data_IF_203331812358
#
_entry.id   IF_203331812358
#
_cell.length_a   1.000
_cell.length_b   1.000
_cell.length_c   1.000
_cell.angle_alpha   90.00
_cell.angle_beta   90.00
_cell.angle_gamma   90.00
#
_symmetry.space_group_name_H-M   'P 1'
#
loop_
_entity.id
_entity.type
_entity.pdbx_description
1 polymer ?
#
# COMPACT_ATOMS: atom_id res chain seq x y z
N UNK A 1 -7.02 18.03 -16.12
CA UNK A 1 -6.86 17.41 -14.75
C UNK A 1 -6.21 16.17 -15.13
N UNK A 2 -4.89 16.39 -14.22
CA UNK A 2 -3.73 15.18 -14.30
C UNK A 2 -4.10 13.74 -13.91
N UNK A 3 -4.40 13.01 -14.77
CA UNK A 3 -4.54 11.62 -13.73
C UNK A 3 -3.96 11.01 -13.01
N UNK A 4 -4.38 10.27 -12.19
CA UNK A 4 -3.28 9.93 -10.74
C UNK A 4 -2.10 9.13 -11.04
N UNK A 5 -2.52 8.59 -12.43
CA UNK A 5 -1.44 7.25 -12.84
C UNK A 5 -0.38 8.67 -13.35
N UNK A 6 -0.94 9.79 -14.40
CA UNK A 6 0.17 10.66 -14.74
C UNK A 6 1.42 11.59 -14.10
N UNK A 7 0.30 11.37 -12.10
CA UNK A 7 0.92 12.09 -11.23
C UNK A 7 2.53 10.80 -10.77
N UNK A 8 1.85 9.61 -10.97
CA UNK A 8 2.90 8.66 -10.70
C UNK A 8 3.95 8.35 -11.42
N UNK A 9 3.72 8.67 -12.83
CA UNK A 9 4.97 8.44 -13.88
C UNK A 9 5.36 9.56 -13.61
N UNK A 10 4.76 10.83 -13.59
CA UNK A 10 6.25 12.23 -12.95
C UNK A 10 6.75 12.01 -12.00
N UNK A 11 6.30 11.28 -10.97
CA UNK A 11 7.03 10.82 -9.60
C UNK A 11 8.13 10.01 -10.07
N UNK A 12 8.15 9.06 -11.10
CA UNK A 12 9.13 7.74 -11.33
C UNK A 12 10.21 8.38 -11.75
N UNK A 13 9.58 9.51 -13.19
CA UNK A 13 10.94 10.50 -13.53
C UNK A 13 11.54 10.84 -12.63
N UNK A 14 11.56 11.57 -11.89
CA UNK A 14 11.91 12.43 -10.61
C UNK A 14 12.91 11.51 -9.70
N UNK A 15 12.21 10.35 -9.41
CA UNK A 15 12.99 9.22 -8.29
C UNK A 15 14.49 9.15 -9.59
N UNK A 16 13.73 8.93 -10.54
CA UNK A 16 15.04 7.97 -11.27
C UNK A 16 16.20 9.03 -11.63
N UNK A 17 15.54 10.97 -11.58
CA UNK A 17 16.68 11.30 -12.17
C UNK A 17 17.45 11.89 -10.58
N UNK A 18 16.96 12.35 -10.09
CA UNK A 18 17.12 13.06 -8.67
C UNK A 18 17.57 12.66 -7.25
N UNK A 19 17.13 11.07 -6.96
CA UNK A 19 17.51 9.84 -5.86
C UNK A 19 18.20 8.86 -6.24
N UNK A 20 19.04 8.90 -7.24
CA UNK A 20 19.78 7.74 -7.96
C UNK A 20 20.75 7.85 -8.59
N UNK A 21 21.72 9.55 -8.52
CA UNK A 21 22.82 9.81 -9.15
C UNK A 21 23.68 8.96 -8.84
N UNK A 22 24.19 7.95 -9.85
CA UNK A 22 25.04 6.81 -9.20
C UNK A 22 26.21 6.50 -7.98
N UNK A 23 26.22 5.91 -7.13
CA UNK A 23 26.71 5.81 -5.91
C UNK A 23 26.80 4.35 -5.63
N UNK A 24 27.31 3.82 -4.72
CA UNK A 24 27.50 2.72 -3.82
C UNK A 24 25.80 1.73 -3.00
N UNK A 25 24.69 3.03 -3.24
CA UNK A 25 23.35 2.85 -2.88
C UNK A 25 22.44 2.95 -3.91
N UNK A 26 22.94 3.59 -4.88
CA UNK A 26 21.89 3.73 -5.93
C UNK A 26 20.69 2.85 -6.55
N UNK A 27 21.43 1.34 -6.01
CA UNK A 27 20.95 0.30 -6.90
C UNK A 27 19.64 -0.22 -5.44
N UNK A 28 20.08 0.47 -4.31
CA UNK A 28 19.11 0.02 -2.90
C UNK A 28 17.86 1.07 -3.22
N UNK A 29 18.18 2.32 -3.66
CA UNK A 29 17.52 3.47 -3.55
C UNK A 29 16.53 3.35 -4.73
N UNK A 30 16.83 3.03 -6.23
CA UNK A 30 16.22 2.82 -7.00
C UNK A 30 15.40 1.40 -6.53
N UNK A 31 15.40 0.60 -6.34
CA UNK A 31 14.65 -0.47 -5.69
C UNK A 31 13.64 -0.10 -4.63
N UNK A 32 14.24 0.83 -3.74
CA UNK A 32 13.01 1.40 -3.01
C UNK A 32 12.27 1.78 -3.44
N UNK A 33 12.15 3.07 -4.15
CA UNK A 33 11.79 3.90 -5.22
C UNK A 33 10.67 3.16 -6.04
N UNK A 34 11.14 1.69 -6.41
CA UNK A 34 10.32 0.80 -7.62
C UNK A 34 8.95 -0.23 -6.72
N UNK A 35 9.50 -0.12 -5.35
CA UNK A 35 8.47 -0.90 -4.62
C UNK A 35 7.66 0.16 -4.18
N UNK A 36 7.83 1.42 -3.65
CA UNK A 36 7.03 2.75 -3.02
C UNK A 36 5.45 2.47 -4.44
N UNK A 37 6.54 2.86 -5.41
CA UNK A 37 5.53 3.27 -6.82
C UNK A 37 4.90 1.89 -6.97
N UNK A 38 5.22 0.78 -6.73
CA UNK A 38 4.52 -0.23 -7.06
C UNK A 38 3.09 -0.71 -5.95
N UNK A 39 3.66 -0.01 -4.62
CA UNK A 39 2.67 -0.15 -3.83
C UNK A 39 1.45 0.99 -3.85
N UNK A 40 2.28 2.32 -4.52
CA UNK A 40 0.75 3.19 -4.63
C UNK A 40 -0.11 2.67 -5.91
N UNK A 41 0.53 1.62 -6.94
CA UNK A 41 -0.53 1.30 -7.88
C UNK A 41 -1.07 0.58 -7.42
N UNK A 42 -0.94 -0.37 -6.62
CA UNK A 42 -1.81 -1.29 -6.36
C UNK A 42 -2.83 -0.92 -5.32
N UNK A 43 -2.60 -0.02 -4.28
CA UNK A 43 -3.62 0.96 -3.65
C UNK A 43 -4.50 2.03 -4.86
N UNK A 44 -4.06 2.51 -5.73
CA UNK A 44 -5.00 3.07 -6.49
C UNK A 44 -5.82 2.15 -7.53
N UNK A 45 -5.41 1.16 -7.85
CA UNK A 45 -6.36 -0.04 -8.56
C UNK A 45 -7.57 -0.48 -7.75
N UNK A 46 -7.53 0.00 -6.43
CA UNK A 46 -8.31 -0.79 -5.57
C UNK A 46 -9.36 0.48 -5.33
N UNK A 47 -10.73 -0.20 -4.78
CA UNK A 47 -11.76 1.36 -4.72
C UNK A 47 -11.49 1.81 -3.26
N UNK A 48 -11.44 2.77 -3.23
CA UNK A 48 -11.61 3.58 -1.97
C UNK A 48 -12.76 3.42 -0.59
N UNK A 49 -12.22 3.09 0.43
CA UNK A 49 -13.19 2.59 1.27
C UNK A 49 -12.85 3.45 2.92
N UNK A 50 -14.08 3.68 3.59
CA UNK A 50 -13.60 4.32 4.49
C UNK A 50 -13.76 3.34 5.93
N UNK A 51 -13.13 3.48 6.95
CA UNK A 51 -11.84 2.56 7.96
C UNK A 51 -12.54 3.24 9.18
N UNK A 52 -12.95 4.35 9.20
CA UNK A 52 -13.66 5.40 10.30
C UNK A 52 -14.53 4.15 11.31
N UNK A 53 -14.88 3.34 10.72
CA UNK A 53 -16.00 2.96 12.11
C UNK A 53 -15.29 1.76 12.49
N UNK A 54 -14.23 0.93 11.37
CA UNK A 54 -13.42 0.18 11.95
C UNK A 54 -12.29 0.29 12.80
N UNK A 55 -11.58 1.15 12.69
CA UNK A 55 -11.12 2.04 13.55
C UNK A 55 -11.16 2.10 15.01
N UNK A 56 -12.55 2.80 15.03
CA UNK A 56 -13.62 2.82 16.46
C UNK A 56 -13.51 1.71 17.04
N UNK A 57 -14.05 0.58 16.42
CA UNK A 57 -14.56 -0.66 16.94
C UNK A 57 -12.87 -1.28 17.64
N UNK A 58 -12.20 -1.27 16.62
CA UNK A 58 -10.48 -2.01 17.34
C UNK A 58 -10.13 -1.55 18.70
N UNK A 59 -10.63 0.37 18.80
CA UNK A 59 -10.02 0.43 19.94
C UNK A 59 -11.10 0.74 20.65
N UNK A 60 -12.20 0.41 20.70
CA UNK A 60 -12.99 -0.07 21.76
C UNK A 60 -13.03 -1.87 21.78
N UNK A 61 -11.94 -2.70 21.68
CA UNK A 61 -12.09 -4.02 21.41
C UNK A 61 -13.36 -4.85 21.31
N UNK A 62 -14.08 -4.31 20.27
CA UNK A 62 -15.28 -5.40 20.05
C UNK A 62 -15.70 -5.92 18.72
N UNK A 63 -13.87 -6.31 18.09
CA UNK A 63 -13.47 -7.12 16.92
C UNK A 63 -13.05 -8.71 18.46
N UNK A 64 -13.29 -8.48 19.51
CA UNK A 64 -12.86 -10.10 20.55
C UNK A 64 -13.90 -10.99 20.70
N UNK A 65 -15.50 -10.22 20.12
CA UNK A 65 -16.39 -11.06 20.55
C UNK A 65 -17.53 -10.80 19.65
N UNK A 66 -16.67 -10.09 17.83
CA UNK A 66 -17.71 -10.53 17.16
C UNK A 66 -16.60 -10.75 15.92
N UNK A 67 -17.04 -12.01 15.78
CA UNK A 67 -16.30 -12.91 14.84
C UNK A 67 -16.63 -12.23 13.23
N UNK A 68 -17.59 -12.33 13.23
CA UNK A 68 -17.95 -11.18 11.31
C UNK A 68 -16.81 -9.59 11.39
N UNK A 69 -16.60 -9.29 12.43
CA UNK A 69 -15.82 -8.06 12.48
C UNK A 69 -14.58 -8.44 12.58
N UNK A 70 -14.22 -9.52 13.32
CA UNK A 70 -12.98 -9.89 13.13
C UNK A 70 -12.65 -10.19 11.83
N UNK A 71 -13.40 -11.26 11.31
CA UNK A 71 -12.80 -11.87 9.72
C UNK A 71 -13.11 -10.70 8.76
N UNK A 72 -13.72 -9.64 8.78
CA UNK A 72 -13.49 -8.39 8.02
C UNK A 72 -12.29 -7.67 8.46
N UNK A 73 -12.02 -7.38 10.00
CA UNK A 73 -10.36 -6.75 10.05
C UNK A 73 -9.11 -7.38 9.59
N UNK A 74 -9.31 -8.76 9.63
CA UNK A 74 -8.15 -9.68 9.19
C UNK A 74 -8.24 -10.10 7.79
N UNK A 75 -9.09 -9.43 7.00
CA UNK A 75 -9.18 -9.68 5.78
C UNK A 75 -8.73 -8.51 5.43
N UNK A 76 -8.32 -7.13 5.64
CA UNK A 76 -8.12 -6.42 5.48
C UNK A 76 -6.58 -5.79 5.93
N UNK A 77 -6.60 -6.15 6.93
CA UNK A 77 -5.21 -6.53 7.42
C UNK A 77 -4.07 -7.13 6.22
N UNK A 78 -4.76 -8.88 6.27
CA UNK A 78 -3.92 -9.13 4.76
C UNK A 78 -3.48 -8.49 3.72
N UNK A 79 -5.23 -7.78 2.91
CA UNK A 79 -4.74 -6.64 1.64
C UNK A 79 -3.97 -5.97 2.22
N UNK A 80 -3.54 -5.25 2.83
CA UNK A 80 -2.75 -4.35 3.59
C UNK A 80 -1.48 -4.95 3.22
N UNK A 81 -1.26 -6.13 3.98
CA UNK A 81 0.27 -6.68 4.47
C UNK A 81 0.72 -7.47 2.82
N UNK A 82 -0.36 -7.95 1.70
CA UNK A 82 -0.10 -7.86 0.27
C UNK A 82 0.64 -6.94 -0.77
N UNK A 83 -0.52 -5.47 -0.35
CA UNK A 83 -0.13 -4.58 -1.23
C UNK A 83 1.70 -3.91 -0.78
N UNK A 84 1.80 -4.16 0.45
CA UNK A 84 3.29 -3.57 1.15
C UNK A 84 4.27 -4.45 0.40
N UNK A 85 4.10 -5.96 0.85
CA UNK A 85 4.81 -6.94 0.15
C UNK A 85 3.79 -8.48 -0.47
N UNK A 86 4.08 -8.29 -1.84
CA UNK A 86 2.93 -9.54 -2.23
C UNK A 86 3.73 -10.60 -1.81
N UNK A 87 4.89 -10.75 -1.02
CA UNK A 87 5.78 -12.56 -1.40
C UNK A 87 4.87 -12.75 0.35
N UNK A 88 4.22 -11.84 0.51
CA UNK A 88 4.23 -12.00 2.42
C UNK A 88 2.64 -12.74 2.66
N UNK A 89 2.09 -12.73 1.86
CA UNK A 89 0.43 -12.88 1.39
C UNK A 89 0.23 -13.48 0.16
N UNK A 90 -1.01 -14.78 -0.11
CA UNK A 90 -1.55 -14.77 -0.97
C UNK A 90 -2.09 -13.52 -2.15
N UNK A 91 -2.84 -13.34 -3.09
CA UNK A 91 -3.35 -12.38 -3.58
C UNK A 91 -5.39 -12.53 -2.96
N UNK A 92 -5.82 -11.53 -2.60
CA UNK A 92 -6.85 -11.68 -1.43
C UNK A 92 -7.67 -11.61 -2.47
N UNK A 93 -8.77 -12.67 -3.09
CA UNK A 93 -9.81 -12.56 -3.62
C UNK A 93 -10.86 -11.12 -3.52
#
# INVERSE_FOLDING_TARGET
MSDALDLIAEAEATLRRDIAPGGPDARYHALLAANALAMAQRELARPSRDVTADVAAIRAGAHDHDADLHARLLAAARLRAWIADPTTAEEPA
#
